data_IF_564332928845
#
_entry.id   IF_564332928845
#
_cell.length_a   1.000
_cell.length_b   1.000
_cell.length_c   1.000
_cell.angle_alpha   90.00
_cell.angle_beta   90.00
_cell.angle_gamma   90.00
#
_symmetry.space_group_name_H-M   'P 1'
#
loop_
_entity.id
_entity.type
_entity.pdbx_description
1 polymer ?
#
# COMPACT_ATOMS: atom_id res chain seq x y z
N UNK A 1 10.30 47.79 -12.49
CA UNK A 1 9.62 47.14 -11.09
C UNK A 1 7.86 47.26 -10.67
N UNK A 2 7.30 46.55 -11.36
CA UNK A 2 6.62 46.02 -9.86
C UNK A 2 6.95 44.23 -10.12
N UNK A 3 7.39 43.69 -8.92
CA UNK A 3 7.36 42.23 -8.03
C UNK A 3 6.71 41.22 -9.26
N UNK A 4 7.45 40.37 -10.02
CA UNK A 4 6.76 38.61 -10.13
C UNK A 4 7.05 38.14 -8.87
N UNK A 5 5.53 37.89 -8.55
CA UNK A 5 5.03 37.00 -7.28
C UNK A 5 5.60 35.51 -7.64
N UNK A 6 6.58 35.21 -7.21
CA UNK A 6 7.16 33.84 -7.19
C UNK A 6 5.69 32.83 -6.73
N UNK A 7 5.15 32.78 -7.58
CA UNK A 7 3.93 31.66 -7.27
C UNK A 7 4.85 30.35 -6.94
N UNK A 8 5.19 29.87 -5.55
CA UNK A 8 5.78 28.86 -5.11
C UNK A 8 5.25 27.28 -6.07
N UNK A 9 5.45 27.36 -7.59
CA UNK A 9 5.31 26.33 -8.14
C UNK A 9 4.47 24.75 -7.54
N UNK A 10 3.00 24.69 -7.89
CA UNK A 10 2.24 23.77 -7.07
C UNK A 10 2.67 22.27 -7.52
N UNK A 11 4.13 22.12 -8.12
CA UNK A 11 4.41 20.74 -7.86
C UNK A 11 4.61 20.32 -6.29
N UNK A 12 3.55 20.06 -5.69
CA UNK A 12 3.50 19.28 -4.33
C UNK A 12 3.21 18.10 -5.36
N UNK A 13 4.64 17.16 -5.54
CA UNK A 13 4.32 15.85 -5.66
C UNK A 13 3.52 15.09 -5.33
N UNK A 14 2.46 14.42 -5.71
CA UNK A 14 1.75 13.33 -5.23
C UNK A 14 2.37 12.01 -4.33
N UNK A 15 3.85 12.22 -4.34
CA UNK A 15 4.38 11.04 -3.22
C UNK A 15 4.35 12.03 -1.92
N UNK A 16 4.12 13.14 -1.14
CA UNK A 16 4.51 12.87 -0.03
C UNK A 16 3.16 13.64 0.74
N UNK A 17 2.00 13.35 0.15
CA UNK A 17 0.68 13.40 0.76
C UNK A 17 0.75 12.71 1.98
N UNK A 18 1.17 10.94 2.34
CA UNK A 18 1.15 10.22 3.06
C UNK A 18 1.89 10.91 4.30
N UNK A 19 3.15 11.91 3.81
CA UNK A 19 3.95 12.36 5.21
C UNK A 19 3.45 13.48 5.87
N UNK A 20 2.20 13.94 4.34
CA UNK A 20 2.01 15.55 4.67
C UNK A 20 0.68 15.47 5.87
N UNK A 21 0.48 14.64 5.64
CA UNK A 21 -1.27 14.10 6.34
C UNK A 21 -0.28 13.70 8.26
N UNK A 22 0.47 13.47 8.37
CA UNK A 22 0.80 12.89 9.67
C UNK A 22 2.54 13.66 10.00
N UNK A 23 3.07 14.50 9.28
CA UNK A 23 4.11 15.52 9.99
C UNK A 23 3.66 17.06 9.34
N UNK A 24 3.83 18.00 10.25
CA UNK A 24 4.30 19.06 10.15
C UNK A 24 5.78 19.23 9.63
N UNK A 25 6.08 19.65 8.16
CA UNK A 25 7.30 19.97 7.90
C UNK A 25 7.44 21.54 8.14
N UNK A 26 8.34 22.13 8.74
CA UNK A 26 9.04 23.56 8.78
C UNK A 26 10.56 23.60 8.51
N UNK A 27 10.80 24.48 7.43
CA UNK A 27 12.28 24.67 7.16
C UNK A 27 12.28 25.16 8.32
N UNK A 28 14.29 24.47 8.51
CA UNK A 28 15.27 24.53 9.76
C UNK A 28 14.50 24.08 11.11
N UNK A 29 13.21 23.65 11.01
CA UNK A 29 12.62 22.96 12.62
C UNK A 29 12.62 21.52 12.31
N UNK A 30 12.46 21.17 13.43
CA UNK A 30 12.34 19.32 13.73
C UNK A 30 10.59 19.00 13.23
N UNK A 31 11.09 18.02 12.41
CA UNK A 31 9.77 17.09 11.70
C UNK A 31 9.01 16.58 13.14
N UNK A 32 7.74 17.47 12.95
CA UNK A 32 6.89 16.37 14.02
C UNK A 32 5.31 15.54 13.89
N UNK A 33 5.39 14.21 14.49
CA UNK A 33 4.21 13.95 13.83
C UNK A 33 2.91 13.97 14.68
N UNK A 34 2.28 14.99 14.17
CA UNK A 34 0.44 15.35 14.90
C UNK A 34 -0.09 14.43 15.35
N UNK A 35 0.31 12.93 14.91
CA UNK A 35 -1.00 11.77 15.83
C UNK A 35 -0.01 11.29 16.98
N UNK A 36 1.44 11.33 16.86
CA UNK A 36 1.88 11.10 18.60
C UNK A 36 2.31 12.45 18.88
N UNK A 37 2.46 13.97 18.91
CA UNK A 37 2.32 14.95 19.86
C UNK A 37 0.81 15.54 20.20
N UNK A 38 -0.19 14.60 19.71
CA UNK A 38 -1.41 15.02 20.14
C UNK A 38 -1.82 13.83 21.08
N UNK A 39 -1.05 12.53 20.90
CA UNK A 39 -1.52 11.67 22.10
C UNK A 39 -0.58 11.95 23.37
N UNK A 40 0.83 12.85 23.06
CA UNK A 40 1.50 13.24 24.00
C UNK A 40 1.03 14.08 24.99
N UNK A 41 0.23 15.17 24.33
CA UNK A 41 -0.34 16.79 24.94
C UNK A 41 -1.69 16.16 25.81
N UNK A 42 -2.37 15.22 25.06
CA UNK A 42 -4.03 14.64 25.78
C UNK A 42 -3.77 13.33 26.99
N UNK A 43 -2.68 12.39 26.66
CA UNK A 43 -2.51 11.42 27.73
C UNK A 43 -0.71 11.03 27.82
N UNK A 44 -0.12 12.22 28.50
CA UNK A 44 1.41 12.50 28.99
C UNK A 44 1.52 11.23 30.14
N UNK A 45 0.88 10.62 30.82
CA UNK A 45 1.12 9.73 31.08
C UNK A 45 1.31 8.45 30.56
N UNK A 46 0.45 8.34 29.93
CA UNK A 46 -0.05 6.63 28.94
C UNK A 46 0.96 7.14 27.94
N UNK A 47 1.63 8.35 27.11
CA UNK A 47 2.86 8.44 26.57
C UNK A 47 3.92 8.14 27.09
N UNK A 48 4.47 8.70 27.88
CA UNK A 48 5.84 8.20 28.78
C UNK A 48 5.82 6.91 29.03
N UNK A 49 4.64 6.35 28.81
CA UNK A 49 4.59 4.50 29.33
C UNK A 49 5.34 3.69 28.07
N UNK A 50 4.68 4.59 26.55
CA UNK A 50 5.10 3.98 25.13
C UNK A 50 6.00 4.48 24.73
N UNK A 51 7.48 4.15 25.08
CA UNK A 51 8.47 4.75 24.75
C UNK A 51 8.58 4.52 22.77
N UNK A 52 7.96 3.99 22.35
CA UNK A 52 7.60 4.10 20.83
C UNK A 52 7.18 5.62 20.46
N UNK A 53 6.58 6.39 20.72
CA UNK A 53 6.33 7.50 20.68
C UNK A 53 7.41 8.88 20.44
N UNK A 54 8.04 8.42 21.27
CA UNK A 54 9.34 10.10 21.43
C UNK A 54 10.50 9.94 20.55
N UNK A 55 9.76 10.28 18.78
CA UNK A 55 11.19 10.13 18.28
C UNK A 55 10.77 11.76 17.78
N UNK A 56 12.03 12.25 18.14
CA UNK A 56 11.95 14.12 16.86
C UNK A 56 13.17 13.49 15.79
N UNK A 57 12.15 13.85 14.78
CA UNK A 57 13.04 14.03 13.06
C UNK A 57 13.71 15.28 13.24
N UNK A 58 15.18 15.40 12.69
CA UNK A 58 15.99 16.28 11.82
C UNK A 58 14.78 17.32 11.01
N UNK A 59 15.79 18.45 10.89
CA UNK A 59 14.55 19.08 9.66
C UNK A 59 14.84 18.92 8.29
N UNK A 60 16.09 17.98 8.36
CA UNK A 60 16.44 17.84 6.41
C UNK A 60 16.03 15.76 7.14
N UNK A 61 15.26 15.41 7.48
CA UNK A 61 14.60 13.61 8.07
C UNK A 61 13.98 13.75 6.25
N UNK A 62 14.37 12.60 5.97
CA UNK A 62 14.12 11.96 4.39
C UNK A 62 12.43 11.24 4.38
N UNK A 63 11.70 11.45 3.78
CA UNK A 63 10.40 10.78 3.57
C UNK A 63 10.47 9.23 4.17
N UNK A 64 11.42 8.93 2.97
CA UNK A 64 11.68 7.42 3.35
C UNK A 64 11.57 6.76 4.91
N UNK A 65 11.78 7.69 5.78
CA UNK A 65 12.52 7.87 7.43
C UNK A 65 10.93 7.98 7.87
N UNK A 66 10.72 9.20 7.44
CA UNK A 66 8.85 9.14 8.02
C UNK A 66 7.72 8.37 7.42
N UNK A 67 8.29 7.16 6.65
CA UNK A 67 7.26 6.55 5.92
C UNK A 67 7.81 5.27 6.98
N UNK A 68 8.89 5.03 7.40
CA UNK A 68 8.89 3.98 8.22
C UNK A 68 8.10 4.27 9.78
N UNK A 69 8.27 5.55 10.10
CA UNK A 69 7.24 5.40 11.06
C UNK A 69 6.02 5.40 11.12
N UNK A 70 5.26 5.99 10.17
CA UNK A 70 3.90 5.89 10.15
C UNK A 70 3.80 4.26 10.17
N UNK A 71 4.43 3.45 8.84
CA UNK A 71 4.37 1.58 9.18
C UNK A 71 4.82 0.98 10.31
N UNK A 72 5.72 2.22 11.07
CA UNK A 72 5.62 1.22 12.39
C UNK A 72 4.77 1.60 13.55
N UNK A 73 3.96 2.78 13.49
CA UNK A 73 3.82 3.09 14.65
C UNK A 73 2.06 3.82 14.43
N UNK A 74 1.76 3.61 13.07
CA UNK A 74 0.24 4.45 12.62
C UNK A 74 -0.02 3.33 11.67
N UNK A 75 0.37 2.39 11.51
CA UNK A 75 -0.22 1.17 9.84
C UNK A 75 -1.55 0.94 10.33
N UNK A 76 -2.72 0.72 11.29
CA UNK A 76 -3.95 0.73 11.19
C UNK A 76 -4.68 1.93 10.79
N UNK A 77 -3.88 2.96 11.92
CA UNK A 77 -4.64 4.12 11.39
C UNK A 77 -4.63 4.35 10.08
N UNK A 78 -3.10 4.39 9.49
CA UNK A 78 -3.26 4.80 7.92
C UNK A 78 -3.69 3.49 7.19
N UNK A 79 -4.20 2.53 7.22
CA UNK A 79 -4.63 1.71 6.41
C UNK A 79 -6.76 2.03 6.66
N UNK A 80 -7.16 2.69 7.61
CA UNK A 80 -8.71 2.79 8.11
C UNK A 80 -8.37 4.52 6.69
N UNK A 81 -7.47 4.93 7.32
CA UNK A 81 -7.14 6.60 5.78
C UNK A 81 -7.30 6.40 4.63
N UNK A 82 -6.69 5.05 4.38
CA UNK A 82 -6.83 4.72 2.90
C UNK A 82 -7.52 3.84 2.48
N UNK A 83 -8.75 3.53 3.42
CA UNK A 83 -10.18 2.75 2.78
C UNK A 83 -11.18 4.09 2.74
N UNK A 84 -11.23 5.01 3.11
CA UNK A 84 -11.86 6.26 3.28
C UNK A 84 -12.71 7.02 2.01
N UNK A 85 -13.69 6.91 1.50
CA UNK A 85 -14.41 7.03 0.24
C UNK A 85 -13.93 8.25 -0.18
N UNK A 86 -13.52 8.22 -1.36
CA UNK A 86 -13.17 9.63 -2.22
C UNK A 86 -11.58 9.61 -2.35
N UNK A 87 -11.09 9.12 -1.54
CA UNK A 87 -9.61 8.98 -1.29
C UNK A 87 -9.23 8.65 -2.91
N UNK A 88 -8.08 9.51 -3.26
CA UNK A 88 -7.14 9.03 -4.82
C UNK A 88 -5.87 9.35 -4.48
N UNK A 89 -5.62 9.71 -3.17
CA UNK A 89 -3.74 9.83 -2.98
C UNK A 89 -2.88 8.34 -3.28
N UNK A 90 -2.09 8.11 -3.76
CA UNK A 90 -1.48 6.64 -3.61
C UNK A 90 -0.58 6.44 -2.87
N UNK A 91 -0.52 5.06 -2.22
CA UNK A 91 0.02 4.30 -1.41
C UNK A 91 1.79 4.71 -1.29
N UNK A 92 2.44 5.45 -0.50
CA UNK A 92 3.55 5.40 -0.67
C UNK A 92 4.07 4.72 0.88
N UNK A 93 3.95 4.30 1.58
CA UNK A 93 4.02 3.78 2.95
C UNK A 93 4.68 2.27 2.28
N UNK A 94 5.98 2.40 2.23
CA UNK A 94 6.75 0.87 2.28
C UNK A 94 5.59 -0.27 1.89
N UNK A 95 6.00 -0.66 4.11
CA UNK A 95 5.25 -1.86 4.23
C UNK A 95 3.83 -2.26 3.94
N UNK A 96 2.88 -1.25 3.43
CA UNK A 96 1.68 -1.61 3.10
C UNK A 96 1.91 -1.80 1.16
N UNK A 97 2.56 -0.74 0.89
CA UNK A 97 2.89 -0.85 -0.70
C UNK A 97 3.54 -2.59 -1.07
N UNK A 98 4.53 -3.20 -0.26
CA UNK A 98 5.02 -4.52 -0.38
C UNK A 98 3.98 -5.56 -0.08
N UNK A 99 3.00 -5.33 1.05
CA UNK A 99 2.23 -6.53 1.06
C UNK A 99 0.98 -6.46 -0.16
N UNK A 100 0.42 -5.23 -0.39
CA UNK A 100 -0.30 -5.21 -1.60
C UNK A 100 0.03 -5.98 -2.59
N UNK A 101 1.70 -5.47 -3.15
CA UNK A 101 2.33 -6.87 -3.98
C UNK A 101 2.21 -7.84 -4.13
N UNK A 102 2.11 -8.42 -2.69
CA UNK A 102 1.90 -9.57 -2.24
C UNK A 102 0.28 -10.62 -2.72
N UNK A 103 -0.53 -9.41 -3.76
CA UNK A 103 -1.83 -9.63 -3.34
C UNK A 103 -2.90 -9.38 -2.29
N UNK A 104 -3.08 -8.69 -0.97
CA UNK A 104 -3.61 -8.76 -0.08
C UNK A 104 -4.47 -7.14 -0.76
N UNK A 105 -5.70 -7.60 -0.16
CA UNK A 105 -6.09 -6.18 -0.16
C UNK A 105 -6.15 -5.17 1.51
N UNK A 106 -6.62 -4.04 1.11
CA UNK A 106 -6.93 -3.20 2.30
C UNK A 106 -7.26 -3.57 3.47
N UNK A 107 -9.10 -4.30 2.90
CA UNK A 107 -9.63 -5.03 4.08
C UNK A 107 -8.77 -6.19 4.71
N UNK A 108 -8.24 -7.02 4.19
CA UNK A 108 -7.28 -8.05 4.59
C UNK A 108 -6.58 -7.49 5.70
N UNK A 109 -5.09 -6.64 5.13
CA UNK A 109 -4.93 -5.88 6.17
C UNK A 109 -5.29 -5.52 7.34
N UNK A 110 -6.43 -4.90 7.42
CA UNK A 110 -6.53 -4.41 8.36
C UNK A 110 -7.44 -5.24 9.59
N UNK A 111 -8.17 -6.65 8.98
CA UNK A 111 -8.50 -7.39 9.42
C UNK A 111 -7.23 -8.39 10.58
N UNK A 112 -6.25 -8.50 9.56
CA UNK A 112 -4.72 -8.60 10.14
C UNK A 112 -4.08 -7.87 11.25
N UNK A 113 -4.28 -6.66 11.13
CA UNK A 113 -3.80 -5.67 11.92
C UNK A 113 -4.64 -5.59 13.20
N UNK A 114 -5.76 -5.45 12.99
CA UNK A 114 -6.88 -6.02 14.19
C UNK A 114 -6.70 -6.91 15.38
N UNK A 115 -6.37 -8.43 14.63
CA UNK A 115 -6.13 -9.69 15.34
C UNK A 115 -4.66 -9.25 15.67
N UNK A 116 -3.53 -7.99 15.55
CA UNK A 116 -2.55 -8.24 15.89
C UNK A 116 -1.56 -8.96 14.96
N UNK A 117 -1.85 -9.36 14.10
CA UNK A 117 -0.75 -9.87 12.86
C UNK A 117 0.32 -9.14 12.66
N UNK A 118 1.20 -9.37 12.79
CA UNK A 118 2.74 -8.81 11.87
C UNK A 118 2.56 -8.82 10.41
N UNK A 119 2.49 -7.90 9.85
CA UNK A 119 2.19 -8.23 8.12
C UNK A 119 3.44 -9.08 7.49
N UNK A 120 4.77 -8.42 8.07
CA UNK A 120 5.69 -8.93 7.83
C UNK A 120 6.15 -10.52 7.64
N UNK A 121 5.13 -11.27 7.95
CA UNK A 121 5.17 -12.54 8.70
C UNK A 121 4.10 -13.26 7.11
N UNK A 122 3.38 -12.59 6.42
CA UNK A 122 2.49 -12.94 5.47
C UNK A 122 2.64 -13.79 4.55
N UNK A 123 2.67 -14.60 4.05
CA UNK A 123 3.29 -15.46 3.07
C UNK A 123 2.66 -14.72 2.00
N UNK A 124 3.60 -14.66 0.18
CA UNK A 124 2.88 -14.36 -0.98
C UNK A 124 1.40 -15.42 -1.21
N UNK A 125 0.42 -14.48 -1.10
CA UNK A 125 -0.17 -15.30 -2.21
C UNK A 125 -0.23 -15.67 -3.37
N UNK A 126 -0.15 -17.44 -3.50
CA UNK A 126 0.19 -17.67 -4.85
C UNK A 126 -1.17 -17.11 -6.23
N UNK A 127 -1.08 -16.52 -6.87
CA UNK A 127 -1.97 -15.68 -8.06
C UNK A 127 -2.67 -16.77 -8.56
N UNK A 128 -2.71 -17.75 -8.10
CA UNK A 128 -3.87 -19.05 -8.62
C UNK A 128 -4.95 -18.63 -7.79
N UNK A 129 -5.00 -17.88 -6.56
CA UNK A 129 -6.08 -18.03 -5.98
C UNK A 129 -6.83 -16.36 -6.23
N UNK A 130 -6.46 -15.33 -6.58
CA UNK A 130 -6.89 -14.15 -7.26
C UNK A 130 -8.13 -14.62 -8.09
N UNK A 131 -7.99 -15.54 -9.26
CA UNK A 131 -8.60 -16.31 -10.35
C UNK A 131 -9.75 -17.09 -9.97
N UNK A 132 -10.26 -17.89 -8.61
CA UNK A 132 -11.21 -18.11 -8.07
C UNK A 132 -12.58 -17.44 -8.03
N UNK A 133 -13.09 -16.93 -9.88
CA UNK A 133 -14.06 -17.03 -9.77
C UNK A 133 -15.38 -18.12 -9.31
N UNK A 134 -16.45 -18.24 -8.68
CA UNK A 134 -17.35 -19.18 -8.33
C UNK A 134 -18.10 -19.30 -9.11
N UNK A 135 -18.02 -18.71 -10.10
CA UNK A 135 -18.76 -19.11 -11.45
C UNK A 135 -18.01 -19.83 -12.35
N UNK A 136 -16.90 -20.24 -12.36
CA UNK A 136 -16.02 -20.83 -12.92
C UNK A 136 -15.69 -22.55 -12.60
N UNK A 137 -16.65 -22.52 -11.69
CA UNK A 137 -15.88 -24.21 -10.77
C UNK A 137 -16.24 -25.03 -12.23
N UNK A 138 -17.24 -25.37 -12.90
CA UNK A 138 -17.56 -26.38 -14.15
C UNK A 138 -17.33 -26.80 -15.03
N UNK A 139 -16.18 -25.71 -15.65
CA UNK A 139 -15.32 -26.01 -16.82
C UNK A 139 -13.93 -26.39 -16.54
N UNK A 140 -13.48 -26.68 -15.76
CA UNK A 140 -11.91 -26.75 -15.32
C UNK A 140 -11.40 -28.17 -15.61
N UNK A 141 -12.76 -29.36 -15.50
CA UNK A 141 -12.79 -30.43 -15.48
C UNK A 141 -11.77 -31.36 -17.01
N UNK A 142 -11.24 -30.15 -18.31
CA UNK A 142 -11.32 -30.64 -19.63
C UNK A 142 -9.95 -29.94 -19.92
N UNK A 143 -9.75 -29.01 -19.22
CA UNK A 143 -8.26 -28.44 -19.63
C UNK A 143 -7.26 -29.25 -19.02
N UNK A 144 -6.39 -29.96 -19.99
CA UNK A 144 -5.37 -30.89 -20.17
C UNK A 144 -3.63 -30.37 -19.40
N UNK A 145 -3.12 -30.63 -18.58
CA UNK A 145 -1.91 -29.98 -17.83
C UNK A 145 -0.82 -29.95 -19.45
N UNK A 146 -0.74 -28.25 -19.20
CA UNK A 146 0.23 -28.28 -20.15
C UNK A 146 1.40 -28.79 -20.23
N UNK A 147 1.53 -29.36 -21.26
CA UNK A 147 2.28 -30.18 -22.38
C UNK A 147 3.13 -29.59 -23.89
N UNK A 148 4.28 -29.67 -24.01
CA UNK A 148 4.66 -29.18 -25.28
C UNK A 148 3.81 -30.27 -26.54
N UNK A 149 3.76 -31.33 -26.70
CA UNK A 149 2.77 -32.20 -27.36
C UNK A 149 1.17 -31.89 -27.43
N UNK A 150 0.55 -31.36 -25.93
CA UNK A 150 -0.68 -30.89 -26.52
C UNK A 150 -0.99 -29.39 -26.71
N UNK A 151 -0.20 -28.66 -26.61
CA UNK A 151 0.21 -27.69 -27.15
C UNK A 151 0.15 -27.90 -28.54
N UNK A 152 0.92 -28.50 -29.22
CA UNK A 152 1.30 -28.39 -30.67
C UNK A 152 0.10 -29.35 -31.25
N UNK A 153 -0.75 -29.91 -30.77
CA UNK A 153 -2.04 -30.57 -30.80
C UNK A 153 -2.97 -29.41 -31.08
N UNK A 154 -3.24 -28.68 -30.05
CA UNK A 154 -4.19 -27.71 -30.35
C UNK A 154 -4.11 -26.58 -31.31
N UNK A 155 -2.72 -26.16 -31.50
CA UNK A 155 -2.18 -25.29 -32.84
C UNK A 155 -2.46 -25.88 -33.97
N UNK A 156 -2.63 -27.06 -34.26
CA UNK A 156 -2.72 -27.78 -35.38
C UNK A 156 -4.30 -27.79 -35.71
N UNK A 157 -5.06 -28.06 -34.06
CA UNK A 157 -6.28 -28.14 -34.51
C UNK A 157 -7.27 -26.87 -34.81
N UNK A 158 -6.15 -25.91 -34.29
CA UNK A 158 -6.95 -24.50 -34.26
C UNK A 158 -6.69 -24.14 -35.63
N UNK A 159 -5.99 -24.21 -36.37
CA UNK A 159 -5.33 -23.73 -37.92
C UNK A 159 -6.36 -24.58 -38.80
N UNK A 160 -6.68 -25.99 -38.48
CA UNK A 160 -7.64 -26.76 -39.49
C UNK A 160 -8.84 -25.87 -38.92
N UNK A 161 -9.11 -25.73 -37.72
CA UNK A 161 -10.47 -25.17 -37.51
C UNK A 161 -10.82 -24.07 -38.55
N UNK A 162 -10.14 -23.10 -38.72
CA UNK A 162 -10.06 -21.77 -39.03
C UNK A 162 -10.07 -22.05 -40.28
N UNK A 163 -9.16 -22.43 -41.24
CA UNK A 163 -9.29 -22.81 -42.58
C UNK A 163 -10.72 -23.57 -43.37
N UNK A 164 -11.37 -24.61 -41.87
CA UNK A 164 -12.62 -24.56 -42.50
C UNK A 164 -13.90 -23.54 -42.05
N UNK A 165 -13.35 -22.85 -41.66
CA UNK A 165 -14.34 -21.65 -41.95
C UNK A 165 -14.98 -21.16 -42.43
N UNK A 166 -14.88 -21.49 -43.88
CA UNK A 166 -14.99 -20.65 -44.84
C UNK A 166 -16.67 -21.34 -46.17
#
# INVERSE_FOLDING_TARGET
DPLLDTTRSESQTSSTYDVDHYFEREKDKPSVCRVCSNLRNKYPAEYAKQKKHTISYSPNTTTGVLHGHIGKWHLLHFINLAMEPGRAWPIQVSPVKEILALGYTLEELKAFLEKGVDLKLLPPRAMGDLLLDPAASSDRANVPPFSLPIFRKFLVNFIIADDQSL
#
